data_IF_240144852611
#
_entry.id   IF_240144852611
#
_cell.length_a   1.000
_cell.length_b   1.000
_cell.length_c   1.000
_cell.angle_alpha   90.00
_cell.angle_beta   90.00
_cell.angle_gamma   90.00
#
_symmetry.space_group_name_H-M   'P 1'
#
loop_
_entity.id
_entity.type
_entity.pdbx_description
1 polymer ?
#
# COMPACT_ATOMS: atom_id res chain seq x y z
N UNK A 1 -3.04 -17.83 13.35
CA UNK A 1 -2.39 -17.26 12.03
C UNK A 1 -2.00 -15.87 13.04
N UNK A 2 -0.72 -15.69 12.40
CA UNK A 2 0.01 -14.14 13.41
C UNK A 2 -0.76 -12.84 12.59
N UNK A 3 -1.03 -11.64 13.50
CA UNK A 3 -1.58 -10.48 12.83
C UNK A 3 -0.54 -9.51 12.35
N UNK A 4 -0.32 -9.58 11.08
CA UNK A 4 0.72 -8.31 10.68
C UNK A 4 0.56 -6.84 11.23
N UNK A 5 -0.70 -6.56 11.20
CA UNK A 5 -1.43 -5.13 11.58
C UNK A 5 -2.29 -5.26 12.47
N UNK A 6 -2.32 -4.22 13.51
CA UNK A 6 -3.45 -4.29 14.88
C UNK A 6 -3.39 -3.27 14.85
N UNK A 7 -4.85 -2.36 14.68
CA UNK A 7 -5.45 -0.71 15.26
C UNK A 7 -6.12 -1.46 16.01
N UNK A 8 -6.06 -0.14 17.23
CA UNK A 8 -7.17 -0.33 18.28
C UNK A 8 -7.56 1.08 18.68
N UNK A 9 -8.86 1.98 18.31
CA UNK A 9 -8.96 3.13 18.46
C UNK A 9 -8.78 3.99 18.33
N UNK A 10 -8.13 4.12 17.30
CA UNK A 10 -7.30 4.73 16.52
C UNK A 10 -8.14 5.86 15.75
N UNK A 11 -7.88 7.30 16.21
CA UNK A 11 -7.86 8.48 15.92
C UNK A 11 -7.41 9.72 15.69
N UNK A 12 -7.00 10.23 14.25
CA UNK A 12 -6.11 11.10 13.88
C UNK A 12 -6.85 12.60 13.65
N UNK A 13 -6.59 13.56 13.54
CA UNK A 13 -6.74 15.01 12.99
C UNK A 13 -5.09 15.91 12.43
N UNK A 14 -6.00 16.63 11.82
CA UNK A 14 -5.12 17.51 10.73
C UNK A 14 -5.65 18.79 10.82
N UNK A 15 -4.86 19.88 10.99
CA UNK A 15 -5.42 21.23 11.05
C UNK A 15 -6.97 21.19 11.89
N UNK A 16 -7.45 20.88 12.98
CA UNK A 16 -8.51 20.64 13.77
C UNK A 16 -9.49 19.89 13.14
N UNK A 17 -9.71 19.45 11.59
CA UNK A 17 -10.33 18.56 11.15
C UNK A 17 -9.85 16.94 11.17
N UNK A 18 -11.19 16.35 11.90
CA UNK A 18 -10.66 14.88 11.77
C UNK A 18 -10.50 14.34 10.80
N UNK A 19 -9.68 13.03 10.28
CA UNK A 19 -9.48 12.74 9.52
C UNK A 19 -10.15 10.97 9.56
N UNK A 20 -9.43 10.38 10.95
CA UNK A 20 -9.83 8.87 11.42
C UNK A 20 -10.45 9.31 12.28
N UNK A 21 -11.62 8.38 12.99
CA UNK A 21 -11.86 8.58 14.41
C UNK A 21 -12.94 7.17 14.50
N UNK A 22 -11.73 6.34 15.86
CA UNK A 22 -11.83 4.92 16.26
C UNK A 22 -11.73 3.90 15.23
N UNK A 23 -10.99 3.67 14.73
CA UNK A 23 -10.82 3.08 13.45
C UNK A 23 -10.29 1.96 14.53
N UNK A 24 -10.86 0.43 14.09
CA UNK A 24 -10.32 -1.05 14.74
C UNK A 24 -9.83 -2.04 13.55
N UNK A 25 -8.75 -1.96 13.05
CA UNK A 25 -9.01 -3.17 12.19
C UNK A 25 -7.34 -3.75 12.43
N UNK A 26 -7.97 -5.13 12.35
CA UNK A 26 -6.55 -6.60 11.99
C UNK A 26 -6.15 -7.44 10.94
N UNK A 27 -5.06 -7.05 10.56
CA UNK A 27 -4.96 -7.69 8.98
C UNK A 27 -4.04 -9.07 9.56
N UNK A 28 -4.04 -10.12 9.16
CA UNK A 28 -3.09 -11.16 9.37
C UNK A 28 -2.39 -11.18 8.40
N UNK A 29 -1.10 -11.69 8.15
CA UNK A 29 -0.34 -12.36 7.59
C UNK A 29 -0.58 -13.19 6.45
N UNK A 30 0.06 -12.60 5.19
CA UNK A 30 0.21 -13.79 3.98
C UNK A 30 -0.69 -12.69 3.01
N UNK A 31 -1.89 -12.17 3.54
CA UNK A 31 -2.87 -11.11 2.44
C UNK A 31 -2.29 -10.40 1.52
N UNK A 32 -2.99 -10.30 0.83
CA UNK A 32 -3.45 -8.91 0.12
C UNK A 32 -4.45 -8.63 0.22
N UNK A 33 -4.54 -7.18 1.06
CA UNK A 33 -5.45 -6.22 0.96
C UNK A 33 -6.22 -5.25 0.12
N UNK A 34 -7.08 -5.13 -0.18
CA UNK A 34 -7.67 -3.87 -1.00
C UNK A 34 -8.35 -2.82 0.53
N UNK A 35 -7.39 -1.63 0.36
CA UNK A 35 -8.08 -0.36 1.24
C UNK A 35 -9.03 0.38 0.55
N UNK A 36 -9.92 -0.20 0.59
CA UNK A 36 -11.20 0.89 -0.91
C UNK A 36 -11.76 2.18 0.48
N UNK A 37 -12.35 3.08 -0.32
CA UNK A 37 -13.08 4.05 0.02
C UNK A 37 -13.15 5.46 -0.69
N UNK A 38 -13.95 6.69 -0.61
CA UNK A 38 -13.69 7.66 -1.30
C UNK A 38 -12.87 8.79 -1.08
N UNK A 39 -12.39 9.37 -2.40
CA UNK A 39 -11.48 10.27 -2.35
C UNK A 39 -11.50 11.42 -1.14
N UNK A 40 -10.58 11.33 0.09
CA UNK A 40 -10.90 12.03 1.32
C UNK A 40 -11.04 11.44 2.42
N UNK A 41 -11.09 10.23 2.28
CA UNK A 41 -12.03 9.09 3.62
C UNK A 41 -11.31 8.74 4.79
N UNK A 42 -9.43 9.17 3.81
CA UNK A 42 -8.99 8.92 4.82
C UNK A 42 -7.55 8.12 5.00
N UNK A 43 -7.71 6.73 3.55
CA UNK A 43 -6.55 5.70 3.09
C UNK A 43 -5.07 5.93 3.19
N UNK A 44 -4.97 7.26 2.59
CA UNK A 44 -3.30 7.19 2.60
C UNK A 44 -3.13 7.81 4.05
N UNK A 45 -4.19 8.71 4.71
CA UNK A 45 -3.74 8.88 5.99
C UNK A 45 -3.24 7.83 6.72
N UNK A 46 -3.56 6.74 6.81
CA UNK A 46 -4.20 5.55 7.73
C UNK A 46 -2.86 4.57 6.88
N UNK A 47 -2.25 4.60 5.78
CA UNK A 47 -1.49 4.44 5.81
C UNK A 47 0.17 4.70 5.94
N UNK A 48 -0.48 5.89 6.02
CA UNK A 48 1.33 6.87 6.81
C UNK A 48 1.40 6.57 8.29
N UNK A 49 0.08 6.47 8.68
CA UNK A 49 0.53 6.46 10.41
C UNK A 49 0.49 5.01 10.95
N UNK A 50 0.06 3.81 10.12
CA UNK A 50 0.74 2.13 9.22
C UNK A 50 2.36 2.29 9.77
N UNK A 51 2.55 2.98 8.28
CA UNK A 51 3.93 3.49 8.28
C UNK A 51 5.21 4.18 9.39
N UNK A 52 4.04 4.79 9.99
CA UNK A 52 5.08 5.35 11.12
C UNK A 52 5.11 7.07 10.73
N UNK A 53 5.30 7.41 9.23
CA UNK A 53 5.19 8.73 8.98
C UNK A 53 4.77 9.59 8.96
N UNK A 54 3.43 9.39 9.50
CA UNK A 54 2.38 10.57 10.16
C UNK A 54 2.47 9.91 11.79
N UNK A 55 2.04 11.51 12.36
CA UNK A 55 2.46 11.40 13.74
C UNK A 55 1.29 11.75 14.62
N UNK A 56 0.76 11.77 15.86
CA UNK A 56 -0.21 12.56 16.56
C UNK A 56 -1.78 12.02 16.50
N UNK A 57 -2.22 10.73 16.39
CA UNK A 57 -2.43 9.50 16.33
C UNK A 57 -3.62 9.43 17.98
N UNK A 58 -4.33 9.25 18.48
CA UNK A 58 -4.92 8.74 19.73
C UNK A 58 -5.18 7.02 18.97
N UNK A 59 -5.01 6.11 20.18
CA UNK A 59 -5.16 5.06 20.06
C UNK A 59 -3.75 3.77 19.95
N UNK A 60 -3.82 2.88 19.33
CA UNK A 60 -2.62 1.81 18.92
C UNK A 60 -2.57 1.14 17.61
N UNK A 61 -1.34 1.58 16.93
CA UNK A 61 -1.04 1.09 15.74
C UNK A 61 0.04 -0.35 16.43
N UNK A 62 -0.31 -1.79 16.41
CA UNK A 62 1.14 -2.81 16.32
C UNK A 62 1.01 -3.08 15.15
N UNK A 63 2.41 -3.10 14.33
CA UNK A 63 3.38 -3.91 12.75
C UNK A 63 4.16 -4.73 13.65
N UNK A 64 3.41 -5.99 12.93
CA UNK A 64 4.75 -7.35 13.48
C UNK A 64 4.91 -7.35 14.77
N UNK A 65 4.18 -7.21 15.82
CA UNK A 65 4.35 -6.80 17.30
C UNK A 65 5.13 -5.80 17.40
N UNK A 66 5.46 -5.12 16.79
CA UNK A 66 5.96 -3.45 17.12
C UNK A 66 5.01 -2.71 17.20
N UNK A 67 5.26 -1.96 18.21
CA UNK A 67 4.69 -0.02 18.34
C UNK A 67 5.49 0.68 18.56
N UNK A 68 6.59 0.72 18.99
CA UNK A 68 7.92 2.07 18.57
C UNK A 68 8.05 2.44 17.22
N UNK A 69 7.76 3.57 17.09
CA UNK A 69 7.83 3.95 15.84
C UNK A 69 8.65 3.69 15.10
N UNK A 70 10.28 3.57 15.38
CA UNK A 70 11.37 3.64 14.75
C UNK A 70 11.50 2.01 14.08
N UNK A 71 10.99 0.56 15.45
CA UNK A 71 10.47 -0.56 15.06
C UNK A 71 10.08 -0.97 14.06
N UNK A 72 8.34 -0.42 13.67
CA UNK A 72 7.66 -0.22 12.88
C UNK A 72 8.44 -0.11 11.76
N UNK A 73 9.03 0.93 11.39
CA UNK A 73 9.63 1.86 10.28
C UNK A 73 10.34 0.61 9.38
N UNK A 74 11.41 -0.34 10.52
CA UNK A 74 11.43 -1.91 9.82
C UNK A 74 10.85 -1.80 9.73
N UNK A 75 9.56 -2.70 9.75
CA UNK A 75 9.07 -3.59 9.13
C UNK A 75 7.96 -3.25 8.20
N UNK A 76 7.97 -1.77 7.68
CA UNK A 76 7.00 -1.73 6.72
C UNK A 76 7.98 -0.87 5.34
N UNK A 77 7.42 -0.84 4.17
CA UNK A 77 8.22 -0.55 3.00
C UNK A 77 6.68 -0.11 2.42
N UNK A 78 6.63 1.89 2.01
CA UNK A 78 5.65 2.14 1.91
C UNK A 78 6.21 3.19 0.37
N UNK A 79 5.15 3.01 -0.51
CA UNK A 79 5.24 3.32 -1.74
C UNK A 79 5.29 4.93 -1.67
N UNK A 80 6.09 5.66 -1.28
CA UNK A 80 6.07 7.30 -1.04
C UNK A 80 6.40 7.55 -2.63
N UNK A 81 5.53 8.77 -2.77
CA UNK A 81 6.22 9.23 -4.13
C UNK A 81 7.60 10.02 -4.00
N UNK A 82 8.63 9.81 -5.38
CA UNK A 82 9.75 10.45 -5.40
C UNK A 82 10.01 12.09 -5.21
N UNK A 83 8.62 12.59 -4.69
CA UNK A 83 8.67 14.35 -4.20
C UNK A 83 9.83 14.81 -3.30
N UNK A 84 10.77 14.15 -2.67
CA UNK A 84 11.91 14.51 -1.99
C UNK A 84 13.05 14.65 -2.64
N UNK A 85 13.03 13.78 -3.45
CA UNK A 85 14.43 13.58 -4.78
C UNK A 85 14.33 15.20 -5.88
N UNK A 86 15.48 15.38 -6.08
CA UNK A 86 15.64 16.64 -7.21
C UNK A 86 15.19 16.09 -8.41
N UNK A 87 14.00 16.80 -9.03
CA UNK A 87 13.93 16.19 -10.10
C UNK A 87 15.14 15.85 -11.65
N UNK A 88 16.12 16.36 -11.53
CA UNK A 88 17.47 16.16 -12.63
C UNK A 88 18.26 14.74 -11.95
N UNK A 89 18.02 14.72 -10.65
CA UNK A 89 18.55 13.00 -9.79
C UNK A 89 18.85 12.25 -11.19
N UNK A 90 19.27 10.90 -11.43
CA UNK A 90 19.47 9.84 -12.53
C UNK A 90 18.79 9.03 -11.34
N UNK A 91 18.08 8.08 -11.95
CA UNK A 91 17.57 6.73 -11.27
C UNK A 91 18.53 6.11 -10.50
N UNK A 92 19.64 5.71 -10.71
CA UNK A 92 20.97 5.18 -10.09
C UNK A 92 21.21 5.48 -9.00
N UNK A 93 21.46 6.66 -9.03
CA UNK A 93 21.19 7.60 -7.36
C UNK A 93 20.10 7.71 -6.56
N UNK A 94 18.75 7.21 -7.17
CA UNK A 94 18.16 6.82 -5.96
C UNK A 94 18.03 5.64 -5.41
N UNK A 95 18.51 4.70 -6.06
CA UNK A 95 18.50 2.81 -6.10
C UNK A 95 19.97 3.07 -5.09
N UNK A 96 21.08 3.87 -5.38
CA UNK A 96 21.71 3.71 -4.52
C UNK A 96 21.80 4.68 -2.92
N UNK A 97 20.74 5.57 -3.23
CA UNK A 97 20.46 6.09 -1.62
C UNK A 97 19.35 4.99 -1.00
N UNK A 98 18.53 4.07 -1.24
CA UNK A 98 17.52 3.37 -0.64
C UNK A 98 18.67 2.19 -0.74
N UNK A 99 19.69 1.60 -1.42
CA UNK A 99 21.20 0.82 -0.72
C UNK A 99 21.18 1.50 0.50
N UNK A 100 21.73 2.67 0.27
CA UNK A 100 22.47 2.97 1.91
C UNK A 100 21.51 3.25 2.90
N UNK A 101 20.57 4.11 3.04
CA UNK A 101 19.46 4.07 3.81
C UNK A 101 18.48 2.73 4.45
N UNK A 102 18.38 2.11 3.83
CA UNK A 102 17.59 0.78 3.93
C UNK A 102 18.42 -0.62 4.31
N UNK A 103 18.78 -1.14 5.41
CA UNK A 103 19.77 -2.25 5.74
C UNK A 103 18.76 -3.12 4.72
N UNK A 104 17.62 -3.41 5.02
CA UNK A 104 16.68 -4.29 4.33
C UNK A 104 16.47 -4.97 2.73
N UNK A 105 17.29 -3.49 2.01
CA UNK A 105 17.38 -3.23 0.40
C UNK A 105 17.81 -4.42 -0.19
N UNK A 106 16.81 -5.54 -1.02
CA UNK A 106 17.97 -6.54 -1.48
C UNK A 106 17.84 -5.94 -3.33
N UNK A 107 19.58 -6.07 -2.84
CA UNK A 107 19.74 -5.10 -4.55
C UNK A 107 19.71 -6.49 -5.94
N UNK A 108 19.64 -7.73 -5.24
CA UNK A 108 19.72 -8.72 -6.47
C UNK A 108 17.81 -8.90 -6.55
N UNK A 109 17.26 -8.84 -5.67
CA UNK A 109 16.00 -8.88 -5.97
C UNK A 109 15.42 -7.23 -6.77
N UNK A 110 15.61 -6.15 -6.36
CA UNK A 110 15.67 -5.07 -7.53
C UNK A 110 15.99 -5.23 -8.56
N UNK A 111 17.48 -6.04 -9.27
CA UNK A 111 17.62 -6.23 -10.27
C UNK A 111 16.79 -7.02 -11.17
N UNK A 112 16.43 -8.20 -10.28
CA UNK A 112 14.91 -8.85 -11.11
C UNK A 112 14.21 -7.78 -11.45
N UNK A 113 13.43 -7.41 -10.87
CA UNK A 113 12.15 -6.53 -10.96
C UNK A 113 12.65 -5.33 -11.34
N UNK A 114 13.75 -5.16 -11.89
CA UNK A 114 14.07 -3.45 -12.78
C UNK A 114 14.02 -4.09 -14.44
N UNK A 115 14.64 -5.53 -14.21
CA UNK A 115 14.52 -6.20 -15.42
C UNK A 115 13.20 -6.02 -16.10
N UNK A 116 12.49 -7.00 -15.35
CA UNK A 116 10.62 -7.56 -15.47
C UNK A 116 10.42 -6.29 -15.72
N UNK A 117 10.33 -5.17 -15.16
CA UNK A 117 9.44 -3.46 -15.21
C UNK A 117 10.50 -2.94 -16.53
N UNK A 118 11.50 -3.41 -16.83
CA UNK A 118 12.17 -2.39 -17.90
C UNK A 118 12.23 -0.83 -17.33
N UNK A 119 13.16 -1.27 -16.36
CA UNK A 119 13.28 0.19 -15.52
C UNK A 119 14.62 0.92 -16.34
N UNK A 120 14.84 1.97 -16.53
CA UNK A 120 15.88 2.66 -17.49
C UNK A 120 16.67 3.12 -16.34
N UNK A 121 18.01 3.01 -15.52
CA UNK A 121 18.29 3.51 -14.28
C UNK A 121 19.15 4.68 -14.86
N UNK A 122 19.50 4.81 -15.98
CA UNK A 122 20.17 5.78 -16.90
C UNK A 122 19.46 7.02 -16.76
N UNK A 123 18.02 6.77 -17.08
CA UNK A 123 17.32 8.25 -16.91
C UNK A 123 17.27 9.33 -15.87
N UNK A 124 16.62 10.62 -16.21
CA UNK A 124 16.43 11.26 -15.04
C UNK A 124 14.91 11.34 -14.17
N UNK A 125 14.93 11.30 -13.23
CA UNK A 125 13.48 11.31 -12.36
C UNK A 125 12.40 12.32 -13.44
N UNK A 126 13.18 13.08 -13.69
CA UNK A 126 11.85 14.47 -14.87
C UNK A 126 11.93 13.69 -15.75
N UNK A 127 12.36 13.01 -16.50
CA UNK A 127 12.06 12.11 -17.92
C UNK A 127 11.24 10.91 -17.59
N UNK A 128 10.73 10.26 -16.94
CA UNK A 128 10.06 9.43 -16.37
C UNK A 128 8.44 9.95 -16.66
N UNK A 129 7.81 8.86 -17.39
CA UNK A 129 6.20 8.85 -17.53
C UNK A 129 5.96 8.63 -16.55
N UNK A 130 4.31 8.77 -16.18
CA UNK A 130 3.88 8.44 -14.74
C UNK A 130 3.93 7.01 -14.49
N UNK A 131 3.62 5.92 -15.74
CA UNK A 131 3.88 4.72 -15.56
C UNK A 131 5.13 4.30 -15.44
N UNK A 132 6.17 4.91 -15.68
CA UNK A 132 7.76 4.46 -15.52
C UNK A 132 7.80 5.12 -14.11
N UNK A 133 7.60 6.11 -14.07
CA UNK A 133 7.47 6.67 -12.64
C UNK A 133 7.20 5.30 -11.46
N UNK A 134 5.54 4.84 -11.81
CA UNK A 134 5.05 4.07 -10.53
C UNK A 134 5.69 2.42 -10.57
N UNK A 135 6.29 2.03 -11.76
CA UNK A 135 7.73 1.25 -11.99
C UNK A 135 8.20 1.18 -11.23
N UNK A 136 8.83 2.20 -10.93
CA UNK A 136 10.32 2.28 -10.07
C UNK A 136 10.00 2.58 -8.86
N UNK A 137 8.90 3.23 -8.22
CA UNK A 137 8.28 3.07 -7.08
C UNK A 137 8.15 1.93 -6.36
N UNK A 138 7.39 0.75 -7.10
CA UNK A 138 6.85 -0.72 -6.83
C UNK A 138 8.26 -1.54 -7.32
N UNK A 139 9.10 -1.34 -7.88
CA UNK A 139 10.65 -1.54 -7.76
C UNK A 139 11.08 -1.48 -6.33
N UNK A 140 11.49 -0.12 -5.92
CA UNK A 140 12.22 0.06 -4.76
C UNK A 140 11.23 -0.34 -3.52
N UNK A 141 10.04 -0.38 -4.07
CA UNK A 141 9.30 -0.71 -2.29
C UNK A 141 9.29 -2.10 -2.05
N UNK A 142 9.13 -2.57 -2.83
CA UNK A 142 8.97 -4.47 -3.36
C UNK A 142 10.26 -5.04 -3.19
N UNK A 143 11.29 -4.18 -3.42
CA UNK A 143 13.03 -4.88 -3.05
C UNK A 143 13.19 -4.60 -1.50
N UNK A 144 12.59 -3.69 -0.75
CA UNK A 144 12.66 -4.23 0.56
C UNK A 144 12.14 -5.35 1.36
N UNK A 145 12.79 -6.27 2.10
CA UNK A 145 12.60 -7.56 2.80
C UNK A 145 12.10 -6.81 3.98
N UNK A 146 10.66 -6.82 4.01
CA UNK A 146 9.80 -6.25 5.02
C UNK A 146 8.30 -7.21 4.72
N UNK A 147 7.81 -7.17 5.94
CA UNK A 147 6.65 -8.05 6.90
C UNK A 147 4.85 -7.30 6.01
N UNK A 148 5.64 -5.88 6.21
CA UNK A 148 4.30 -5.28 5.78
C UNK A 148 4.46 -4.42 4.44
N UNK A 149 3.93 -4.18 3.27
CA UNK A 149 3.65 -3.24 1.93
C UNK A 149 2.74 -2.59 2.15
N UNK A 150 2.93 -1.35 2.21
CA UNK A 150 1.51 -0.54 1.36
C UNK A 150 2.13 0.49 0.21
N UNK A 151 0.77 0.10 -0.68
CA UNK A 151 1.10 0.21 -2.04
C UNK A 151 -0.10 2.09 -1.99
N UNK A 152 0.21 3.47 -1.81
CA UNK A 152 -1.19 3.95 -1.82
C UNK A 152 -1.31 4.44 -3.72
N UNK A 153 -2.10 3.93 -3.93
CA UNK A 153 -3.15 4.52 -5.16
C UNK A 153 -1.82 3.75 -6.64
N UNK A 154 -1.33 2.84 -6.52
CA UNK A 154 -0.70 2.36 -7.73
C UNK A 154 -0.43 2.45 -8.43
N UNK A 155 -2.21 2.21 -8.93
CA UNK A 155 -2.87 2.08 -10.73
C UNK A 155 -3.36 3.14 -11.33
N UNK A 156 -3.35 3.99 -10.14
CA UNK A 156 -3.86 5.89 -10.89
C UNK A 156 -3.02 6.21 -12.46
N UNK A 157 -3.71 5.87 -13.27
CA UNK A 157 -3.48 6.74 -14.40
C UNK A 157 -2.54 6.22 -15.11
N UNK A 158 -2.44 5.14 -15.26
CA UNK A 158 -1.28 4.78 -15.70
C UNK A 158 -2.32 3.26 -17.09
N UNK A 159 -1.62 2.98 -17.75
CA UNK A 159 -2.14 2.17 -19.14
C UNK A 159 -2.46 0.92 -18.54
N UNK A 160 -3.15 0.09 -19.05
CA UNK A 160 -2.92 -1.31 -18.84
C UNK A 160 -1.96 -2.48 -18.95
N UNK A 161 -1.60 -1.97 -20.06
CA UNK A 161 0.14 -2.87 -19.68
C UNK A 161 0.89 -3.06 -18.70
N UNK A 162 1.03 -1.50 -18.04
CA UNK A 162 1.43 -1.18 -17.03
C UNK A 162 0.96 -1.76 -15.57
N UNK A 163 -0.15 -1.42 -15.59
CA UNK A 163 -0.83 -2.22 -14.49
C UNK A 163 -0.76 -3.45 -14.62
N UNK A 164 -0.81 -4.20 -15.41
CA UNK A 164 -0.62 -5.66 -15.52
C UNK A 164 0.90 -6.30 -14.91
N UNK A 165 2.03 -5.48 -15.81
CA UNK A 165 3.00 -5.82 -14.86
C UNK A 165 3.43 -5.13 -13.56
N UNK A 166 2.79 -4.13 -13.20
CA UNK A 166 2.22 -4.15 -11.42
C UNK A 166 2.48 -4.97 -10.45
N UNK A 167 0.45 -5.54 -10.99
CA UNK A 167 -0.52 -6.75 -10.75
C UNK A 167 0.65 -7.89 -10.14
N UNK A 168 1.48 -8.84 -11.86
CA UNK A 168 2.27 -9.53 -11.88
C UNK A 168 3.62 -9.04 -10.72
N UNK A 169 4.01 -8.21 -10.61
CA UNK A 169 4.82 -8.01 -9.72
C UNK A 169 4.79 -7.88 -8.33
N UNK A 170 3.83 -7.47 -8.20
CA UNK A 170 2.64 -7.90 -6.72
C UNK A 170 2.94 -9.66 -6.45
N UNK A 171 2.86 -10.23 -7.28
CA UNK A 171 2.34 -11.67 -7.23
C UNK A 171 3.53 -12.33 -7.21
N UNK A 172 4.59 -11.71 -7.86
CA UNK A 172 5.96 -12.83 -8.29
C UNK A 172 6.58 -12.59 -7.35
N UNK A 173 6.61 -11.14 -6.31
CA UNK A 173 7.75 -11.04 -5.79
C UNK A 173 7.61 -10.58 -3.97
N UNK A 174 6.04 -10.49 -3.92
CA UNK A 174 5.38 -10.94 -2.49
C UNK A 174 6.00 -12.34 -1.94
N UNK A 175 6.61 -12.43 -0.44
CA UNK A 175 6.51 -13.47 0.50
C UNK A 175 5.41 -14.08 0.95
N UNK A 176 5.21 -15.45 1.01
CA UNK A 176 4.27 -15.97 1.88
C UNK A 176 3.76 -15.13 2.90
N UNK A 177 4.49 -15.04 3.89
CA UNK A 177 4.02 -14.50 4.90
C UNK A 177 3.88 -13.07 4.80
N UNK A 178 4.15 -12.22 3.82
CA UNK A 178 4.08 -10.96 3.84
C UNK A 178 2.85 -10.21 3.60
N UNK A 179 2.69 -9.26 4.15
CA UNK A 179 0.92 -8.33 3.89
C UNK A 179 1.16 -7.36 2.84
N UNK A 180 0.25 -7.52 1.79
CA UNK A 180 0.08 -5.91 1.07
C UNK A 180 -1.13 -5.68 1.35
N UNK A 181 -1.11 -4.03 1.78
CA UNK A 181 -1.94 -3.30 1.41
C UNK A 181 -2.50 -2.19 0.62
N UNK A 182 -3.07 -2.44 -0.54
CA UNK A 182 -3.25 -1.70 -1.15
C UNK A 182 -4.51 -0.49 -1.18
N UNK A 183 -3.91 0.39 -1.25
CA UNK A 183 -5.31 1.49 -1.63
C UNK A 183 -5.66 1.65 -3.33
N UNK A 184 -6.59 1.56 -3.31
CA UNK A 184 -7.51 2.01 -5.00
C UNK A 184 -8.48 2.40 -4.59
N UNK A 185 -8.92 3.38 -5.85
CA UNK A 185 -10.43 3.47 -6.18
C UNK A 185 -11.04 2.99 -7.38
N UNK A 186 -10.27 2.30 -8.38
CA UNK A 186 -10.89 1.58 -9.13
C UNK A 186 -10.58 0.28 -8.86
N UNK A 187 -11.77 -0.57 -8.08
CA UNK A 187 -11.91 -2.32 -7.23
C UNK A 187 -11.52 -2.92 -8.37
N UNK A 188 -12.67 -3.13 -9.18
CA UNK A 188 -12.51 -4.06 -10.70
C UNK A 188 -10.98 -4.30 -10.99
N UNK A 189 -9.40 -3.24 -11.02
CA UNK A 189 -8.81 -3.62 -11.67
C UNK A 189 -7.54 -4.85 -10.82
N UNK A 190 -7.95 -4.61 -9.38
CA UNK A 190 -6.87 -5.32 -8.40
C UNK A 190 -8.04 -6.83 -7.48
N UNK A 191 -9.29 -6.68 -8.46
CA UNK A 191 -10.14 -7.52 -7.43
C UNK A 191 -9.82 -9.01 -7.58
N UNK A 192 -9.51 -9.72 -8.57
CA UNK A 192 -8.67 -10.86 -9.10
C UNK A 192 -7.26 -11.02 -8.03
N UNK A 193 -6.80 -10.33 -7.14
CA UNK A 193 -5.66 -11.06 -6.65
C UNK A 193 -5.89 -10.49 -4.99
N UNK A 194 -7.08 -9.60 -4.77
CA UNK A 194 -7.30 -8.91 -3.38
C UNK A 194 -8.03 -10.64 -2.68
N UNK A 195 -7.47 -10.87 -1.54
CA UNK A 195 -7.62 -11.94 -0.01
C UNK A 195 -8.77 -11.34 0.35
N UNK A 196 -8.82 -9.81 0.33
CA UNK A 196 -9.77 -9.18 1.45
C UNK A 196 -10.07 -7.86 1.81
N UNK A 197 -11.09 -7.32 1.49
CA UNK A 197 -11.13 -5.41 1.77
C UNK A 197 -11.15 -5.07 2.98
N UNK A 198 -10.94 -3.71 3.13
CA UNK A 198 -11.49 -2.79 4.45
C UNK A 198 -12.23 -1.68 3.62
N UNK A 199 -13.11 -1.28 3.48
CA UNK A 199 -13.93 -0.02 3.32
C UNK A 199 -13.84 0.86 4.56
N UNK A 200 -13.11 2.00 4.27
CA UNK A 200 -13.27 2.79 4.98
C UNK A 200 -14.11 4.01 4.44
N UNK A 201 -15.11 4.46 5.20
CA UNK A 201 -16.50 4.95 5.29
C UNK A 201 -16.68 6.06 6.38
N UNK A 202 -17.14 7.50 6.42
CA UNK A 202 -17.57 8.42 7.94
C UNK A 202 -16.27 8.22 8.86
N UNK A 203 -14.92 8.17 8.33
CA UNK A 203 -13.77 8.69 8.93
C UNK A 203 -13.12 6.96 9.73
N UNK A 204 -14.17 5.95 9.69
CA UNK A 204 -13.62 4.81 10.08
C UNK A 204 -14.02 3.35 9.06
N UNK A 205 -13.50 2.34 9.81
CA UNK A 205 -13.95 1.04 9.18
C UNK A 205 -14.89 0.76 9.29
N UNK A 206 -15.47 0.76 8.18
CA UNK A 206 -17.28 0.16 8.09
C UNK A 206 -17.51 -1.12 7.32
N UNK A 207 -16.48 -1.87 6.82
CA UNK A 207 -16.55 -3.16 6.70
C UNK A 207 -15.03 -3.74 6.35
N UNK A 208 -14.87 -5.04 7.14
CA UNK A 208 -13.65 -5.83 6.55
C UNK A 208 -14.51 -7.22 6.13
N UNK A 209 -13.72 -7.40 4.87
CA UNK A 209 -14.54 -8.43 4.75
C UNK A 209 -13.25 -9.67 3.74
N UNK A 210 -13.61 -10.86 3.15
CA UNK A 210 -12.70 -11.76 2.81
C UNK A 210 -13.58 -11.60 1.42
N UNK A 211 -12.43 -12.09 0.33
CA UNK A 211 -13.47 -11.79 -0.75
C UNK A 211 -14.12 -13.36 -1.13
N UNK A 212 -13.74 -13.89 -0.56
CA UNK A 212 -14.99 -15.33 -0.24
C UNK A 212 -16.05 -15.06 0.67
N UNK A 213 -16.24 -14.63 1.26
CA UNK A 213 -17.21 -14.07 1.81
C UNK A 213 -18.02 -13.30 1.11
N UNK A 214 -17.63 -12.63 0.52
CA UNK A 214 -18.27 -11.60 -0.51
C UNK A 214 -18.85 -12.33 -1.79
N UNK A 215 -18.65 -13.40 -2.27
CA UNK A 215 -18.65 -14.13 -2.99
C UNK A 215 -19.48 -15.33 -2.90
N UNK A 216 -19.59 -15.61 -1.37
CA UNK A 216 -20.46 -16.73 -1.17
C UNK A 216 -21.75 -16.34 -0.34
N UNK A 217 -21.57 -15.29 0.73
CA UNK A 217 -22.52 -14.82 1.77
C UNK A 217 -23.66 -13.88 0.32
N UNK A 218 -23.05 -12.37 0.50
CA UNK A 218 -23.85 -11.65 -1.00
C UNK A 218 -23.45 -12.11 -2.10
N UNK A 219 -23.30 -12.39 -2.90
CA UNK A 219 -23.57 -13.67 -4.30
C UNK A 219 -23.25 -12.25 -4.94
N UNK A 220 -22.26 -11.12 -4.75
CA UNK A 220 -21.64 -10.05 -5.21
C UNK A 220 -20.38 -10.58 -5.76
N UNK A 221 -19.91 -9.65 -6.56
CA UNK A 221 -18.56 -8.86 -6.61
C UNK A 221 -17.89 -7.96 -5.84
N UNK A 222 -16.89 -7.66 -5.60
CA UNK A 222 -15.89 -6.73 -4.68
C UNK A 222 -16.22 -5.24 -5.29
N UNK A 223 -16.66 -4.82 -6.78
CA UNK A 223 -17.22 -3.27 -6.69
C UNK A 223 -18.41 -3.31 -6.67
N UNK A 224 -19.06 -4.59 -6.86
CA UNK A 224 -21.00 -4.35 -6.71
C UNK A 224 -21.00 -3.74 -4.78
N UNK A 225 -20.21 -4.98 -4.15
CA UNK A 225 -20.22 -5.24 -2.86
C UNK A 225 -19.74 -3.32 -1.99
N UNK A 226 -18.66 -2.88 -2.60
CA UNK A 226 -18.14 -1.79 -2.37
C UNK A 226 -19.39 -0.47 -2.58
N UNK A 227 -19.95 -0.50 -4.25
CA UNK A 227 -20.85 0.20 -4.81
C UNK A 227 -22.11 0.21 -3.16
N UNK A 228 -21.92 -0.93 -3.17
CA UNK A 228 -23.34 -1.05 -2.42
C UNK A 228 -23.47 -0.60 -0.44
N UNK A 229 -22.08 -0.54 -0.71
CA UNK A 229 -21.38 0.42 1.33
C UNK A 229 -21.81 1.80 0.59
N UNK A 230 -21.75 2.49 0.01
CA UNK A 230 -22.17 3.72 -0.79
C UNK A 230 -23.78 4.45 -1.14
N UNK A 231 -24.16 3.35 -1.50
CA UNK A 231 -26.11 3.22 -1.85
C UNK A 231 -27.00 3.12 -1.08
N UNK A 232 -26.58 2.94 0.56
CA UNK A 232 -27.46 2.75 1.49
C UNK A 232 -27.40 4.07 2.63
N UNK A 233 -27.35 5.03 1.69
CA UNK A 233 -27.72 6.61 2.19
C UNK A 233 -28.66 6.70 1.29
#
# INVERSE_FOLDING_TARGET
MTNAIEIANLSYSKNLKKILENVNLTIQQGKIVGLLGANGAGKTTLMRLIAGVAKGSKGKITVDNQQKITAKKSRVSFSEQLNGFNPNIKIEKIISFYQDVYPDFSTDKYNEMAGFLQIDEGLKLSALSKGMREKLIIGLTLSRETQVYLLDEPFGGIDSMTRKKIIDSIIKWKSDDAVILVSDHYVSEIASILDEIVIIKDKTVYAQKSTEEIREKYREGIEEYYENAYREE
#
